data_IF_428885769095
#
_entry.id   IF_428885769095
#
_cell.length_a   1.000
_cell.length_b   1.000
_cell.length_c   1.000
_cell.angle_alpha   90.00
_cell.angle_beta   90.00
_cell.angle_gamma   90.00
#
_symmetry.space_group_name_H-M   'P 1'
#
loop_
_entity.id
_entity.type
_entity.pdbx_description
1 polymer ?
#
# COMPACT_ATOMS: atom_id res chain seq x y z
N UNK A 1 21.76 1.54 28.32
CA UNK A 1 20.64 2.36 27.18
C UNK A 1 21.79 2.85 26.22
N UNK A 2 21.51 3.24 24.84
CA UNK A 2 22.29 3.94 23.97
C UNK A 2 22.09 5.58 24.90
N UNK A 3 23.35 5.91 24.35
CA UNK A 3 23.50 7.72 24.87
C UNK A 3 22.87 8.62 24.40
N UNK A 4 22.08 7.95 22.72
CA UNK A 4 21.47 8.72 22.19
C UNK A 4 19.80 8.64 22.52
N UNK A 5 19.88 7.58 22.99
CA UNK A 5 17.72 7.49 24.20
C UNK A 5 18.01 8.44 25.26
N UNK A 6 19.13 7.98 25.65
CA UNK A 6 18.66 8.82 27.27
C UNK A 6 18.75 10.34 26.57
N UNK A 7 19.27 11.30 25.39
CA UNK A 7 19.23 12.44 25.09
C UNK A 7 18.01 12.79 24.62
N UNK A 8 17.02 12.14 24.15
CA UNK A 8 15.76 11.84 23.35
C UNK A 8 14.95 11.89 24.87
N UNK A 9 14.83 11.39 25.82
CA UNK A 9 14.14 11.25 26.71
C UNK A 9 14.58 12.69 27.49
N UNK A 10 15.06 13.16 27.21
CA UNK A 10 16.00 14.49 27.63
C UNK A 10 15.35 15.71 26.83
N UNK A 11 15.19 15.33 26.11
CA UNK A 11 14.63 16.60 25.21
C UNK A 11 13.20 16.40 24.96
N UNK A 12 12.37 15.22 25.11
CA UNK A 12 11.01 15.00 25.27
C UNK A 12 10.59 15.97 26.43
N UNK A 13 11.19 15.55 27.80
CA UNK A 13 11.42 15.91 29.07
C UNK A 13 11.28 17.65 29.32
N UNK A 14 11.87 18.42 28.46
CA UNK A 14 12.04 19.76 28.37
C UNK A 14 11.19 20.24 27.33
N UNK A 15 10.32 19.55 26.30
CA UNK A 15 9.58 20.34 24.96
C UNK A 15 8.11 21.02 26.16
N UNK A 16 7.71 22.29 25.78
CA UNK A 16 6.60 22.53 26.25
C UNK A 16 5.80 22.32 25.89
N UNK A 17 4.69 21.90 26.73
CA UNK A 17 3.02 21.25 26.79
C UNK A 17 2.44 21.21 25.01
N UNK A 18 2.59 22.68 24.93
CA UNK A 18 2.12 22.87 23.57
C UNK A 18 2.67 22.78 22.15
N UNK A 19 3.83 22.30 22.18
CA UNK A 19 4.90 21.34 21.60
C UNK A 19 4.92 19.94 21.18
N UNK A 20 4.18 19.14 22.80
CA UNK A 20 4.02 17.75 22.80
C UNK A 20 2.97 16.96 21.83
N UNK A 21 2.29 17.63 21.10
CA UNK A 21 0.78 16.92 20.34
C UNK A 21 2.41 16.72 18.69
N UNK A 22 2.86 17.58 18.70
CA UNK A 22 3.93 17.87 17.46
C UNK A 22 4.99 17.17 17.16
N UNK A 23 5.46 16.94 18.47
CA UNK A 23 6.42 15.77 19.15
C UNK A 23 6.22 14.83 19.07
N UNK A 24 4.55 14.13 19.35
CA UNK A 24 4.14 12.80 19.82
C UNK A 24 3.87 12.74 18.37
N UNK A 25 3.55 12.95 17.14
CA UNK A 25 3.50 12.80 15.99
C UNK A 25 4.17 12.70 15.07
N UNK A 26 5.42 13.31 14.75
CA UNK A 26 6.82 13.43 14.19
C UNK A 26 7.27 11.32 14.91
N UNK A 27 6.98 12.08 15.91
CA UNK A 27 7.38 9.86 16.69
C UNK A 27 6.76 9.19 16.20
N UNK A 28 5.30 9.03 16.24
CA UNK A 28 4.61 8.36 15.41
C UNK A 28 5.00 8.17 14.39
N UNK A 29 5.26 9.17 13.26
CA UNK A 29 5.74 9.06 11.84
C UNK A 29 6.92 8.74 11.97
N UNK A 30 7.75 8.59 12.31
CA UNK A 30 9.26 8.01 12.70
C UNK A 30 8.86 6.55 12.78
N UNK A 31 8.10 5.89 13.57
CA UNK A 31 7.64 4.95 14.32
C UNK A 31 6.90 4.35 12.90
N UNK A 32 5.95 4.66 12.16
CA UNK A 32 5.61 4.13 11.32
C UNK A 32 6.72 3.88 9.76
N UNK A 33 7.64 4.56 9.79
CA UNK A 33 8.88 4.38 9.06
C UNK A 33 9.69 3.50 9.48
N UNK A 34 9.23 2.96 10.80
CA UNK A 34 9.87 1.85 10.93
C UNK A 34 8.86 0.78 10.76
N UNK A 35 9.09 -0.23 9.08
CA UNK A 35 9.79 -1.40 9.57
C UNK A 35 10.09 -1.30 7.72
N UNK A 36 11.23 -1.50 7.41
CA UNK A 36 11.52 -1.84 5.76
C UNK A 36 10.22 -2.44 5.40
N UNK A 37 9.39 -2.73 5.05
CA UNK A 37 8.37 -3.32 4.23
C UNK A 37 8.99 -3.48 3.29
N UNK A 38 9.58 -4.66 2.31
CA UNK A 38 10.74 -5.17 1.57
C UNK A 38 9.79 -4.83 0.42
N UNK A 39 8.08 -5.62 0.36
CA UNK A 39 7.00 -4.89 -0.33
C UNK A 39 6.76 -3.67 -0.56
N UNK A 40 6.42 -2.32 0.23
CA UNK A 40 5.73 -1.26 0.40
C UNK A 40 6.90 -0.15 -0.81
N UNK A 41 8.01 -0.96 -0.18
CA UNK A 41 9.54 -0.40 -0.90
C UNK A 41 10.13 -0.47 -2.65
N UNK A 42 9.87 -1.62 -2.49
CA UNK A 42 9.26 -2.53 -3.68
C UNK A 42 8.50 -2.14 -4.93
N UNK A 43 6.95 -1.56 -3.95
CA UNK A 43 6.07 -1.06 -4.91
C UNK A 43 6.42 0.50 -5.31
N UNK A 44 6.85 1.36 -3.91
CA UNK A 44 6.71 2.65 -4.26
C UNK A 44 8.04 2.84 -5.29
N UNK A 45 8.75 2.37 -5.78
CA UNK A 45 9.74 2.23 -6.54
C UNK A 45 9.50 1.69 -8.07
N UNK A 46 8.46 1.12 -7.76
CA UNK A 46 8.27 0.14 -8.85
C UNK A 46 7.79 1.01 -10.37
N UNK A 47 8.92 0.65 -11.38
CA UNK A 47 7.79 1.86 -12.32
C UNK A 47 6.63 1.90 -12.52
N UNK A 48 5.66 2.41 -13.34
CA UNK A 48 3.89 2.41 -13.92
C UNK A 48 4.41 1.25 -15.09
N UNK A 49 3.42 0.44 -15.04
CA UNK A 49 3.38 -0.80 -15.77
C UNK A 49 2.74 -0.67 -17.49
N UNK A 50 3.35 -0.07 -18.17
CA UNK A 50 2.83 0.97 -19.33
C UNK A 50 3.14 0.36 -20.28
N UNK A 51 3.39 -1.70 -19.68
CA UNK A 51 4.14 -2.38 -21.02
C UNK A 51 3.02 -2.73 -21.96
N UNK A 52 3.38 -2.89 -23.38
CA UNK A 52 2.31 -3.50 -24.63
C UNK A 52 1.53 -4.05 -24.06
N UNK A 53 0.41 -4.60 -24.17
CA UNK A 53 -0.18 -5.97 -24.09
C UNK A 53 0.14 -7.05 -25.28
N UNK A 54 0.35 -7.91 -24.66
CA UNK A 54 1.44 -9.30 -25.28
C UNK A 54 0.25 -9.88 -26.33
N UNK A 55 0.10 -10.78 -27.91
CA UNK A 55 -0.81 -11.09 -28.32
C UNK A 55 -1.45 -12.31 -27.54
N UNK A 56 -1.36 -12.96 -26.82
CA UNK A 56 -2.11 -13.70 -26.13
C UNK A 56 -3.03 -13.41 -25.37
N UNK A 57 -2.36 -12.11 -24.35
CA UNK A 57 -3.67 -11.16 -23.54
C UNK A 57 -4.21 -10.52 -24.37
N UNK A 58 -4.20 -10.04 -25.72
CA UNK A 58 -4.96 -9.54 -26.65
C UNK A 58 -6.09 -9.96 -27.53
N UNK A 59 -5.60 -11.59 -27.32
CA UNK A 59 -6.40 -12.66 -27.47
C UNK A 59 -7.67 -13.00 -26.29
N UNK A 60 -7.08 -13.42 -24.69
CA UNK A 60 -7.71 -13.49 -23.96
C UNK A 60 -8.75 -12.12 -23.90
N UNK A 61 -8.74 -11.13 -23.98
CA UNK A 61 -9.88 -9.70 -23.95
C UNK A 61 -10.91 -9.75 -24.74
N UNK A 62 -10.22 -10.25 -26.39
CA UNK A 62 -11.52 -10.08 -27.24
C UNK A 62 -12.32 -11.07 -26.77
N UNK A 63 -11.89 -12.68 -26.23
CA UNK A 63 -12.38 -13.52 -25.72
C UNK A 63 -13.37 -13.45 -24.88
N UNK A 64 -13.08 -12.52 -23.67
CA UNK A 64 -13.95 -12.29 -22.95
C UNK A 64 -15.08 -10.70 -23.46
N UNK A 65 -14.88 -10.11 -24.83
CA UNK A 65 -14.94 -9.15 -25.24
C UNK A 65 -17.04 -9.74 -25.43
N UNK A 66 -16.67 -11.09 -26.33
CA UNK A 66 -17.39 -11.74 -27.27
C UNK A 66 -18.31 -12.33 -25.92
N UNK A 67 -17.88 -12.91 -25.20
CA UNK A 67 -18.46 -13.48 -24.18
C UNK A 67 -19.71 -12.83 -23.44
N UNK A 68 -18.97 -11.50 -23.11
CA UNK A 68 -19.64 -10.17 -22.38
C UNK A 68 -21.21 -10.04 -23.37
N UNK A 69 -20.42 -9.56 -24.77
CA UNK A 69 -21.53 -9.37 -26.35
C UNK A 69 -22.39 -10.57 -26.39
N UNK A 70 -22.32 -11.75 -26.05
CA UNK A 70 -23.08 -12.92 -25.90
C UNK A 70 -23.77 -13.01 -24.48
N UNK A 71 -23.44 -12.57 -23.73
CA UNK A 71 -24.35 -12.28 -21.96
C UNK A 71 -24.09 -13.82 -21.48
N UNK A 72 -22.86 -14.03 -22.18
CA UNK A 72 -21.93 -15.35 -21.41
C UNK A 72 -21.45 -15.34 -19.97
N UNK A 73 -22.03 -14.69 -18.99
CA UNK A 73 -21.23 -13.82 -18.02
C UNK A 73 -21.87 -14.17 -16.65
N UNK A 74 -21.23 -14.01 -15.18
CA UNK A 74 -22.23 -14.16 -14.40
C UNK A 74 -22.62 -12.97 -13.65
N UNK A 75 -23.07 -13.16 -12.73
CA UNK A 75 -23.30 -11.97 -11.90
C UNK A 75 -22.08 -11.31 -10.46
N UNK A 76 -21.82 -10.41 -10.61
CA UNK A 76 -21.09 -9.83 -9.66
C UNK A 76 -21.25 -10.52 -8.23
N UNK A 77 -22.24 -10.49 -7.89
CA UNK A 77 -22.44 -11.75 -6.37
C UNK A 77 -22.05 -12.78 -6.78
N UNK A 78 -22.45 -13.34 -7.37
CA UNK A 78 -21.70 -14.79 -7.86
C UNK A 78 -20.17 -15.02 -7.80
N UNK A 79 -19.94 -13.99 -8.80
CA UNK A 79 -18.03 -13.80 -8.99
C UNK A 79 -17.47 -13.69 -7.77
N UNK A 80 -17.83 -12.76 -6.61
CA UNK A 80 -17.30 -12.79 -5.34
C UNK A 80 -17.56 -13.45 -4.06
N UNK A 81 -18.75 -14.95 -3.88
CA UNK A 81 -19.15 -15.80 -3.58
C UNK A 81 -17.99 -16.80 -4.27
N UNK A 82 -17.77 -16.82 -5.36
CA UNK A 82 -17.02 -17.92 -6.11
C UNK A 82 -15.23 -17.66 -5.90
N UNK A 83 -14.79 -16.46 -5.49
CA UNK A 83 -14.04 -15.42 -5.63
C UNK A 83 -13.52 -15.44 -3.59
N UNK A 84 -14.41 -16.08 -3.22
CA UNK A 84 -14.57 -15.45 -1.14
C UNK A 84 -14.14 -14.30 -0.89
N UNK A 85 -15.09 -13.52 -1.32
CA UNK A 85 -14.89 -12.09 -1.25
C UNK A 85 -16.05 -11.78 -0.84
#
# INVERSE_FOLDING_TARGET
MSIIKEDLHRLVEALPDREMPVAKRFLEFLLSMKIDDPLLRALEKAPVDDEPLEPEELAAIREAEKAIAQGDTIPWEQAKKELGL
#
